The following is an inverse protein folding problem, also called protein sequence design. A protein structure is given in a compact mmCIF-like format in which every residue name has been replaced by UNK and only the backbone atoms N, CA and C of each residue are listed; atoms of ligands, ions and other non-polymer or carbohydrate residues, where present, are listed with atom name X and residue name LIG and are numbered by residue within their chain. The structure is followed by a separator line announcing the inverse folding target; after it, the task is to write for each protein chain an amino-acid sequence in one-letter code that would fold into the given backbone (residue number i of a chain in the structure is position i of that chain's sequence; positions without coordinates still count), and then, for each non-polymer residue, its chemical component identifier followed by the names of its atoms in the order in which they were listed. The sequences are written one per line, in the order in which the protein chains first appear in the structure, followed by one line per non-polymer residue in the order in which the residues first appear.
data_IF_847559015422
#
_entry.id   IF_847559015422
#
_cell.length_a   1.000
_cell.length_b   1.000
_cell.length_c   1.000
_cell.angle_alpha   90.00
_cell.angle_beta   90.00
_cell.angle_gamma   90.00
#
_symmetry.space_group_name_H-M   'P 1'
#
loop_
_entity.id
_entity.type
_entity.pdbx_description
1 polymer ?
#
# COMPACT_ATOMS: atom_id res chain seq x y z
N UNK A 1 7.99 -36.10 8.08
CA UNK A 1 8.41 -34.67 7.42
C UNK A 1 8.14 -34.79 6.35
N UNK A 2 6.58 -34.25 5.24
CA UNK A 2 6.60 -34.34 4.08
C UNK A 2 7.54 -33.68 3.28
N UNK A 3 8.28 -34.11 2.33
CA UNK A 3 9.65 -33.81 1.49
C UNK A 3 8.64 -32.55 0.42
N UNK A 4 8.88 -31.52 1.14
CA UNK A 4 8.60 -30.39 0.05
C UNK A 4 9.00 -30.20 -1.06
N UNK A 5 8.34 -30.52 -2.29
CA UNK A 5 8.76 -30.41 -3.71
C UNK A 5 9.53 -29.12 -3.94
N UNK A 6 10.66 -28.85 -4.48
CA UNK A 6 11.31 -27.88 -4.74
C UNK A 6 10.28 -27.28 -6.11
N UNK A 7 10.11 -25.91 -5.70
CA UNK A 7 9.13 -25.18 -6.70
C UNK A 7 9.66 -25.18 -8.16
N UNK A 8 8.82 -25.22 -8.96
CA UNK A 8 8.94 -25.25 -10.19
C UNK A 8 9.68 -23.74 -10.73
N UNK A 9 10.64 -24.19 -11.45
CA UNK A 9 11.16 -22.94 -12.33
C UNK A 9 10.33 -22.03 -12.88
N UNK A 10 10.43 -20.69 -12.68
CA UNK A 10 9.38 -19.70 -13.01
C UNK A 10 10.24 -18.98 -14.49
N UNK A 11 9.23 -19.48 -15.74
CA UNK A 11 9.73 -18.28 -16.49
C UNK A 11 9.97 -16.72 -16.26
N UNK A 12 11.12 -16.54 -17.39
CA UNK A 12 11.31 -15.04 -16.92
C UNK A 12 10.30 -14.20 -16.94
N UNK A 13 9.04 -14.35 -17.74
CA UNK A 13 7.73 -12.86 -17.62
C UNK A 13 7.46 -13.63 -16.46
N UNK A 14 7.62 -14.09 -15.47
CA UNK A 14 6.56 -14.49 -14.59
C UNK A 14 7.76 -13.73 -12.98
N UNK A 15 9.31 -12.89 -13.38
CA UNK A 15 9.55 -12.83 -12.29
C UNK A 15 8.94 -11.57 -11.47
N UNK A 16 9.45 -11.05 -10.13
CA UNK A 16 8.60 -10.26 -9.69
C UNK A 16 9.01 -8.60 -10.45
N UNK A 17 9.76 -8.36 -11.20
CA UNK A 17 9.85 -7.62 -11.90
C UNK A 17 8.75 -7.23 -13.01
N UNK A 18 9.43 -8.11 -14.19
CA UNK A 18 8.44 -8.39 -15.16
C UNK A 18 6.74 -8.36 -14.71
N UNK A 19 6.41 -8.79 -13.88
CA UNK A 19 4.66 -9.01 -13.42
C UNK A 19 4.17 -7.52 -13.27
N UNK A 20 5.63 -6.61 -12.54
CA UNK A 20 5.00 -5.27 -11.70
C UNK A 20 4.54 -4.29 -13.07
N UNK A 21 4.72 -4.63 -14.18
CA UNK A 21 4.90 -4.03 -15.67
C UNK A 21 3.51 -4.38 -16.08
N UNK A 22 3.17 -5.45 -15.13
CA UNK A 22 1.59 -5.95 -15.97
C UNK A 22 0.75 -5.54 -15.13
N UNK A 23 1.07 -4.60 -14.38
CA UNK A 23 -0.29 -4.52 -13.34
C UNK A 23 -0.22 -2.86 -12.74
N UNK A 24 -0.99 -2.13 -13.21
CA UNK A 24 -1.08 -0.21 -13.27
C UNK A 24 -2.63 -0.52 -12.59
N UNK A 25 -2.62 0.68 -11.06
CA UNK A 25 -3.16 1.13 -9.99
C UNK A 25 -3.61 2.47 -10.35
N UNK A 26 -4.98 2.41 -11.15
CA UNK A 26 -5.40 3.81 -11.67
C UNK A 26 -6.59 3.93 -10.07
N UNK A 27 -5.82 4.67 -9.16
CA UNK A 27 -6.48 5.57 -7.88
C UNK A 27 -7.78 6.06 -8.17
N UNK A 28 -7.86 7.05 -8.99
CA UNK A 28 -8.93 8.15 -9.46
C UNK A 28 -10.08 7.37 -10.39
N UNK A 29 -9.49 6.27 -11.06
CA UNK A 29 -10.57 5.51 -11.68
C UNK A 29 -11.14 4.49 -10.77
N UNK A 30 -10.40 3.94 -10.00
CA UNK A 30 -10.38 3.20 -8.92
C UNK A 30 -10.28 1.77 -9.72
N UNK A 31 -9.61 1.73 -10.40
CA UNK A 31 -9.52 0.40 -11.66
C UNK A 31 -7.84 -0.09 -11.79
N UNK A 32 -8.02 -1.31 -11.48
CA UNK A 32 -6.63 -2.07 -11.55
C UNK A 32 -6.56 -2.78 -13.23
N UNK A 33 -5.37 -2.01 -13.53
CA UNK A 33 -5.52 -2.87 -15.07
C UNK A 33 -4.13 -3.64 -15.11
N UNK A 34 -4.66 -5.27 -15.53
CA UNK A 34 -3.83 -6.38 -15.55
C UNK A 34 -3.61 -6.87 -17.27
N UNK A 35 -2.16 -6.73 -17.49
CA UNK A 35 -1.84 -7.51 -19.02
C UNK A 35 -1.51 -8.45 -19.31
N UNK A 36 -1.76 -9.22 -19.51
CA UNK A 36 -2.15 -10.60 -20.26
C UNK A 36 -1.48 -11.21 -21.34
N UNK A 37 -1.13 -10.01 -21.70
CA UNK A 37 -0.43 -9.51 -23.43
C UNK A 37 0.71 -10.52 -23.69
N UNK A 38 0.22 -11.61 -24.89
CA UNK A 38 1.06 -12.33 -24.95
C UNK A 38 2.00 -13.33 -23.76
N UNK A 39 1.40 -13.22 -22.66
CA UNK A 39 1.70 -14.48 -21.84
C UNK A 39 0.87 -15.74 -21.87
N UNK A 40 2.26 -16.58 -21.59
CA UNK A 40 2.03 -18.26 -21.66
C UNK A 40 2.09 -18.59 -20.47
N UNK A 41 1.25 -19.27 -19.49
CA UNK A 41 1.21 -20.15 -18.48
C UNK A 41 1.61 -21.54 -18.88
N UNK A 42 2.63 -22.39 -18.94
CA UNK A 42 2.60 -23.20 -18.87
C UNK A 42 2.18 -24.41 -17.93
N UNK A 43 2.73 -23.65 -16.58
CA UNK A 43 2.44 -24.44 -14.93
C UNK A 43 2.06 -23.50 -14.00
N UNK A 44 0.89 -24.27 -13.28
CA UNK A 44 0.26 -23.93 -11.84
C UNK A 44 1.55 -22.83 -11.25
N UNK A 45 2.63 -22.56 -11.12
CA UNK A 45 3.46 -22.23 -10.49
C UNK A 45 3.82 -20.72 -11.06
N UNK A 46 3.97 -20.17 -12.34
CA UNK A 46 3.71 -19.16 -12.82
C UNK A 46 1.82 -18.59 -12.71
N UNK A 47 0.49 -19.43 -12.72
CA UNK A 47 -0.03 -18.82 -12.36
C UNK A 47 -0.22 -18.73 -10.77
N UNK A 48 0.33 -19.17 -10.25
CA UNK A 48 0.64 -18.61 -8.86
C UNK A 48 0.92 -17.38 -8.66
N UNK A 49 2.63 -17.70 -8.65
CA UNK A 49 3.17 -15.73 -9.17
C UNK A 49 2.39 -14.63 -9.68
N UNK A 50 1.43 -15.01 -10.25
CA UNK A 50 1.00 -14.15 -11.52
C UNK A 50 -0.23 -13.61 -10.62
N UNK A 51 -0.44 -14.30 -9.85
CA UNK A 51 -2.52 -13.83 -9.39
C UNK A 51 -1.30 -13.58 -7.68
N UNK A 52 -0.39 -13.94 -7.30
CA UNK A 52 0.03 -13.57 -5.88
C UNK A 52 0.42 -12.11 -5.99
N UNK A 53 1.43 -11.94 -6.95
CA UNK A 53 1.77 -10.06 -7.37
C UNK A 53 0.17 -9.52 -7.68
N UNK A 54 -0.92 -10.10 -8.37
CA UNK A 54 -1.89 -9.08 -8.14
C UNK A 54 -2.70 -8.75 -6.79
N UNK A 55 -2.43 -9.70 -6.34
CA UNK A 55 -2.99 -9.77 -4.64
C UNK A 55 -1.95 -8.95 -3.80
N UNK A 56 -0.96 -9.02 -3.90
CA UNK A 56 0.18 -8.35 -3.29
C UNK A 56 0.12 -6.42 -3.89
N UNK A 57 -0.13 -6.08 -4.58
CA UNK A 57 -0.36 -5.04 -5.26
C UNK A 57 -1.73 -4.40 -4.98
N UNK A 58 -2.81 -5.37 -4.60
CA UNK A 58 -4.09 -5.03 -4.06
C UNK A 58 -4.43 -4.45 -2.63
N UNK A 59 -3.19 -5.24 -2.16
CA UNK A 59 -2.85 -5.04 -0.68
C UNK A 59 -2.49 -4.07 -0.50
N UNK A 60 -1.29 -3.46 -1.35
CA UNK A 60 -0.25 -2.29 -0.92
C UNK A 60 -1.61 -1.17 -1.41
N UNK A 61 -2.51 -0.89 -2.02
CA UNK A 61 -3.41 0.18 -2.15
C UNK A 61 -4.18 0.26 -0.93
N UNK A 62 -4.35 -0.85 0.33
CA UNK A 62 -5.14 -0.56 1.18
C UNK A 62 -6.71 -0.72 1.04
N UNK A 63 -6.88 -1.00 -0.38
CA UNK A 63 -8.30 -0.93 -1.00
C UNK A 63 -9.33 -2.66 -0.94
N UNK A 64 -9.93 -2.65 -0.86
CA UNK A 64 -10.01 -4.12 -0.90
C UNK A 64 -11.23 -4.46 -2.18
N UNK A 65 -11.83 -3.48 -2.86
CA UNK A 65 -12.98 -3.29 -4.05
C UNK A 65 -12.15 -2.58 -4.84
N UNK A 66 -11.95 -3.23 -6.38
CA UNK A 66 -11.38 -2.58 -7.73
C UNK A 66 -12.31 -2.59 -8.66
N UNK A 67 -12.24 -2.66 -10.03
CA UNK A 67 -12.56 -2.84 -11.00
C UNK A 67 -11.35 -2.98 -11.93
N UNK A 68 -11.52 -4.04 -12.65
CA UNK A 68 -10.48 -4.93 -13.40
C UNK A 68 -10.98 -4.25 -14.87
N UNK A 69 -9.84 -3.55 -15.81
CA UNK A 69 -9.04 -3.52 -16.60
C UNK A 69 -8.57 -4.65 -17.26
N UNK A 70 -8.87 -5.87 -17.99
CA UNK A 70 -7.95 -7.08 -18.48
C UNK A 70 -8.17 -7.29 -19.72
N UNK A 71 -6.86 -6.83 -19.81
CA UNK A 71 -5.83 -7.26 -21.32
C UNK A 71 -5.74 -8.83 -21.59
N UNK A 72 -6.45 -8.90 -22.49
CA UNK A 72 -6.50 -10.79 -22.47
C UNK A 72 -5.98 -10.77 -23.99
N UNK A 73 -5.44 -10.01 -25.13
CA UNK A 73 -4.70 -10.06 -26.33
C UNK A 73 -3.61 -11.10 -26.26
N UNK A 74 -3.83 -12.24 -27.17
CA UNK A 74 -2.91 -13.03 -27.11
C UNK A 74 -2.51 -13.78 -25.88
N UNK A 75 -2.79 -14.60 -24.79
CA UNK A 75 -2.30 -14.79 -24.27
C UNK A 75 -2.81 -16.80 -23.96
N UNK A 76 -2.21 -17.15 -23.40
CA UNK A 76 -2.40 -18.69 -23.70
C UNK A 76 -2.23 -18.85 -22.40
N UNK A 77 -2.91 -20.57 -21.99
CA UNK A 77 -2.89 -21.41 -20.41
C UNK A 77 -2.63 -22.78 -21.35
N UNK A 78 -1.70 -23.04 -20.68
CA UNK A 78 -1.37 -25.15 -20.99
C UNK A 78 -2.45 -25.43 -19.64
N UNK A 79 -3.18 -26.93 -20.28
CA UNK A 79 -4.19 -27.55 -19.59
C UNK A 79 -3.42 -27.82 -18.39
N UNK A 80 -2.59 -27.75 -17.93
CA UNK A 80 -1.75 -28.50 -16.27
C UNK A 80 -2.10 -27.73 -15.81
N UNK A 81 -2.23 -26.03 -16.03
CA UNK A 81 -1.88 -25.01 -15.47
C UNK A 81 -3.56 -24.17 -15.41
N UNK A 82 -4.50 -24.55 -16.04
CA UNK A 82 -5.86 -24.18 -16.10
C UNK A 82 -6.83 -24.24 -15.05
N UNK A 83 -6.71 -25.43 -14.17
CA UNK A 83 -7.26 -25.81 -12.95
C UNK A 83 -6.92 -24.37 -12.01
N UNK A 84 -5.57 -24.30 -11.58
CA UNK A 84 -4.46 -23.63 -10.73
C UNK A 84 -5.10 -22.10 -11.33
N UNK A 85 -5.33 -21.81 -12.74
CA UNK A 85 -6.08 -20.06 -13.18
C UNK A 85 -7.49 -20.06 -13.11
N UNK A 86 -8.12 -21.32 -13.32
CA UNK A 86 -9.41 -20.76 -12.93
C UNK A 86 -9.99 -20.52 -11.96
N UNK A 87 -9.55 -21.14 -10.57
CA UNK A 87 -9.25 -20.81 -9.55
C UNK A 87 -8.91 -19.63 -9.02
N UNK A 88 -7.67 -19.54 -8.85
CA UNK A 88 -7.06 -18.42 -8.72
C UNK A 88 -7.54 -16.95 -9.08
N UNK A 89 -8.26 -16.81 -10.51
CA UNK A 89 -9.09 -16.01 -11.08
C UNK A 89 -10.42 -15.79 -10.41
N UNK A 90 -10.95 -16.91 -10.20
CA UNK A 90 -12.06 -16.55 -9.24
C UNK A 90 -12.09 -16.36 -8.13
N UNK A 91 -11.04 -16.61 -7.12
CA UNK A 91 -10.57 -16.02 -6.04
C UNK A 91 -10.55 -14.58 -5.91
N UNK A 92 -9.36 -14.33 -6.63
CA UNK A 92 -9.41 -13.10 -6.86
C UNK A 92 -10.43 -11.58 -7.53
N UNK A 93 -11.37 -12.50 -8.46
CA UNK A 93 -12.70 -11.81 -8.73
C UNK A 93 -13.75 -11.68 -7.53
N UNK A 94 -14.07 -12.76 -6.86
CA UNK A 94 -15.00 -12.89 -5.86
C UNK A 94 -14.11 -11.96 -5.03
N UNK A 95 -13.13 -11.79 -4.42
CA UNK A 95 -12.51 -11.43 -3.19
C UNK A 95 -12.09 -9.76 -3.35
N UNK A 96 -12.00 -9.46 -4.57
CA UNK A 96 -12.06 -7.89 -5.29
C UNK A 96 -12.17 -7.01 -6.43
N UNK A 97 -13.09 -7.84 -7.09
CA UNK A 97 -13.79 -7.32 -8.12
C UNK A 97 -15.16 -6.47 -8.13
N UNK A 98 -15.52 -5.42 -8.21
CA UNK A 98 -16.51 -4.56 -8.22
C UNK A 98 -17.10 -4.76 -9.33
N UNK A 99 -16.25 -4.98 -10.71
CA UNK A 99 -16.94 -5.39 -11.83
C UNK A 99 -15.21 -5.44 -13.06
N UNK A 100 -15.74 -6.46 -13.85
CA UNK A 100 -14.26 -6.74 -14.65
C UNK A 100 -14.85 -6.48 -16.34
N UNK A 101 -13.58 -5.50 -16.86
CA UNK A 101 -13.92 -5.57 -17.98
C UNK A 101 -13.08 -5.82 -18.90
N UNK A 102 -12.92 -6.71 -20.12
CA UNK A 102 -11.85 -6.90 -20.87
C UNK A 102 -11.41 -6.42 -22.14
N UNK A 103 -10.20 -6.22 -22.55
CA UNK A 103 -10.14 -5.74 -23.65
C UNK A 103 -8.94 -6.96 -24.46
N UNK A 104 -9.31 -7.21 -25.86
CA UNK A 104 -8.75 -8.09 -26.62
C UNK A 104 -8.55 -7.56 -28.27
N UNK A 105 -7.24 -6.85 -28.55
CA UNK A 105 -7.29 -5.77 -29.96
C UNK A 105 -7.04 -6.62 -31.21
N UNK A 106 -7.28 -8.68 -30.71
CA UNK A 106 -6.86 -9.13 -31.83
C UNK A 106 -8.36 -9.13 -33.16
N UNK A 107 -7.88 -8.75 -34.21
CA UNK A 107 -8.57 -8.24 -34.95
C UNK A 107 -10.28 -9.07 -35.07
N UNK A 108 -10.13 -10.91 -34.81
CA UNK A 108 -10.93 -11.60 -34.64
C UNK A 108 -12.02 -11.29 -33.47
N UNK A 109 -11.68 -10.71 -32.41
CA UNK A 109 -12.72 -9.95 -31.35
C UNK A 109 -13.35 -8.86 -31.84
N UNK A 110 -13.03 -7.95 -32.78
CA UNK A 110 -13.08 -7.07 -33.21
C UNK A 110 -14.17 -7.27 -34.38
N UNK A 111 -14.23 -8.28 -35.38
CA UNK A 111 -15.06 -9.16 -36.36
C UNK A 111 -16.15 -9.62 -35.39
N UNK A 112 -15.85 -10.68 -34.53
CA UNK A 112 -16.85 -11.14 -33.34
C UNK A 112 -17.93 -10.24 -32.74
N UNK A 113 -16.98 -9.07 -31.84
CA UNK A 113 -18.27 -8.13 -31.53
C UNK A 113 -19.12 -7.66 -32.24
N UNK A 114 -18.65 -7.12 -33.36
CA UNK A 114 -19.75 -6.39 -34.46
C UNK A 114 -20.95 -7.57 -34.59
N UNK A 115 -19.94 -8.66 -35.22
CA UNK A 115 -21.60 -9.59 -35.56
C UNK A 115 -22.33 -10.54 -34.46
N UNK A 116 -21.85 -9.85 -32.87
CA UNK A 116 -23.02 -10.37 -32.01
C UNK A 116 -23.37 -9.14 -31.63
N UNK A 117 -22.84 -7.52 -31.80
CA UNK A 117 -23.39 -6.40 -31.51
C UNK A 117 -25.28 -6.98 -31.42
N UNK A 118 -26.21 -6.63 -30.46
CA UNK A 118 -27.41 -6.79 -30.52
C UNK A 118 -28.12 -8.04 -29.97
N UNK A 119 -27.29 -8.99 -30.32
CA UNK A 119 -27.82 -10.67 -30.18
C UNK A 119 -27.34 -11.00 -28.31
N UNK A 120 -28.25 -12.20 -27.95
CA UNK A 120 -27.62 -12.74 -27.01
C UNK A 120 -26.43 -13.34 -26.76
N UNK A 121 -25.72 -13.63 -28.04
CA UNK A 121 -24.21 -13.59 -27.86
C UNK A 121 -23.14 -12.87 -27.57
N UNK A 122 -23.98 -11.13 -27.54
CA UNK A 122 -22.63 -9.98 -27.32
C UNK A 122 -22.72 -9.88 -25.58
N UNK A 123 -21.12 -9.85 -25.60
CA UNK A 123 -20.50 -9.79 -24.05
C UNK A 123 -20.25 -8.43 -23.77
N UNK A 124 -21.29 -7.40 -23.02
CA UNK A 124 -21.14 -5.74 -22.53
C UNK A 124 -19.81 -6.04 -22.22
N UNK A 125 -19.15 -6.75 -21.54
CA UNK A 125 -17.62 -6.75 -20.51
C UNK A 125 -16.63 -6.97 -21.89
N UNK A 126 -17.04 -7.28 -23.00
CA UNK A 126 -15.28 -7.56 -24.10
C UNK A 126 -15.35 -6.15 -24.71
N UNK A 127 -14.18 -5.65 -24.71
CA UNK A 127 -14.16 -4.28 -26.01
C UNK A 127 -12.52 -4.83 -27.05
N UNK A 128 -12.66 -4.34 -27.95
CA UNK A 128 -11.72 -4.30 -29.11
C UNK A 128 -10.91 -3.05 -28.75
N UNK A 129 -11.25 -2.09 -28.30
CA UNK A 129 -9.97 -0.98 -27.38
C UNK A 129 -9.72 -0.82 -25.88
N UNK A 130 -9.19 -0.08 -25.80
CA UNK A 130 -8.54 0.28 -24.03
C UNK A 130 -9.66 1.46 -24.07
N UNK A 131 -9.36 2.29 -24.88
CA UNK A 131 -10.43 3.75 -24.76
C UNK A 131 -12.03 2.92 -24.62
N UNK A 132 -12.49 2.35 -25.40
CA UNK A 132 -14.07 1.98 -25.10
C UNK A 132 -14.01 1.72 -23.54
N UNK A 133 -13.48 0.33 -23.29
CA UNK A 133 -13.72 0.15 -21.88
C UNK A 133 -13.36 0.75 -20.59
N UNK A 134 -12.19 1.66 -21.11
CA UNK A 134 -12.45 2.91 -19.87
C UNK A 134 -13.70 3.90 -20.33
N UNK A 135 -14.16 4.13 -21.24
CA UNK A 135 -15.75 4.88 -21.40
C UNK A 135 -16.65 4.03 -20.81
N UNK A 136 -16.46 3.12 -21.19
CA UNK A 136 -17.57 2.31 -20.08
C UNK A 136 -17.72 2.45 -18.93
N UNK A 137 -16.25 2.14 -18.40
CA UNK A 137 -16.01 1.70 -17.27
C UNK A 137 -16.50 2.75 -16.47
N UNK A 138 -16.05 4.30 -16.63
CA UNK A 138 -16.56 5.70 -15.91
C UNK A 138 -17.40 6.01 -15.56
N UNK A 139 -18.89 4.63 -16.25
CA UNK A 139 -20.09 5.23 -16.13
C UNK A 139 -21.06 4.00 -14.96
N UNK A 140 -19.95 3.10 -14.56
CA UNK A 140 -19.82 1.81 -13.58
C UNK A 140 -20.10 2.24 -12.28
N UNK A 141 -20.96 1.56 -12.08
CA UNK A 141 -21.34 2.70 -10.10
C UNK A 141 -20.38 1.89 -9.18
N UNK A 142 -19.63 2.36 -8.40
CA UNK A 142 -18.63 2.21 -7.84
C UNK A 142 -19.33 1.24 -6.70
N UNK A 143 -18.64 0.44 -6.05
CA UNK A 143 -19.15 -0.53 -4.88
C UNK A 143 -18.11 0.31 -3.44
N UNK A 144 -17.03 0.62 -3.59
CA UNK A 144 -16.52 1.07 -2.60
C UNK A 144 -17.48 2.03 -1.74
N UNK A 145 -17.14 1.91 -0.75
CA UNK A 145 -17.59 3.27 0.16
C UNK A 145 -16.59 4.51 -0.41
N UNK A 146 -18.00 5.32 -0.31
CA UNK A 146 -16.87 6.77 -0.51
C UNK A 146 -15.70 6.94 -0.02
N UNK A 147 -14.30 6.80 -0.54
CA UNK A 147 -13.92 7.72 0.38
C UNK A 147 -13.99 9.26 0.43
N UNK A 148 -14.79 9.78 1.57
CA UNK A 148 -14.25 10.79 1.65
C UNK A 148 -13.01 11.53 1.13
N UNK A 149 -13.17 12.22 0.08
CA UNK A 149 -11.56 12.94 -0.65
C UNK A 149 -11.23 13.68 0.46
N UNK A 150 -10.85 12.90 1.35
CA UNK A 150 -9.89 13.92 2.60
C UNK A 150 -8.59 14.88 1.81
N UNK A 151 -8.98 16.02 1.65
CA UNK A 151 -8.03 17.33 1.32
C UNK A 151 -7.05 16.85 1.76
N UNK A 152 -5.83 16.70 1.71
CA UNK A 152 -4.24 16.27 1.74
C UNK A 152 -4.11 17.45 3.24
N UNK A 153 -4.07 16.77 4.06
CA UNK A 153 -3.68 18.34 5.20
C UNK A 153 -2.50 18.20 5.60
N UNK A 154 -1.67 18.13 4.51
CA UNK A 154 -0.08 18.60 4.59
C UNK A 154 0.42 18.05 3.16
N UNK A 155 1.11 19.29 2.87
CA UNK A 155 2.33 18.82 2.05
C UNK A 155 3.61 18.39 2.22
N UNK A 156 4.05 17.30 1.28
CA UNK A 156 5.27 16.88 1.52
C UNK A 156 6.39 17.93 1.68
N UNK A 157 6.96 18.81 0.70
CA UNK A 157 7.84 19.79 1.46
C UNK A 157 7.82 20.59 2.66
N UNK A 158 6.44 21.05 2.97
CA UNK A 158 6.82 21.53 4.18
C UNK A 158 6.71 20.90 5.47
N UNK A 159 6.02 18.95 5.26
CA UNK A 159 6.44 17.82 6.32
C UNK A 159 7.94 17.78 6.39
N UNK A 160 8.91 17.66 5.32
CA UNK A 160 10.29 17.49 5.45
C UNK A 160 10.92 18.54 6.16
N UNK A 161 10.66 20.30 5.99
CA UNK A 161 11.38 21.05 6.66
C UNK A 161 11.23 20.81 8.20
N UNK A 162 10.43 20.13 8.62
CA UNK A 162 10.34 19.39 9.86
C UNK A 162 10.62 18.58 10.55
N UNK A 163 11.51 17.81 9.80
CA UNK A 163 12.61 16.52 9.80
C UNK A 163 14.25 17.24 9.60
N UNK A 164 14.52 16.77 10.61
CA UNK A 164 16.09 16.61 10.43
C UNK A 164 16.82 15.93 11.28
N UNK A 165 17.82 15.27 10.34
CA UNK A 165 18.39 14.16 10.51
C UNK A 165 19.80 14.60 10.93
N UNK A 166 20.50 14.71 12.13
CA UNK A 166 21.50 14.47 12.54
C UNK A 166 22.64 13.33 12.93
N UNK A 167 23.39 12.98 11.66
CA UNK A 167 24.18 12.03 11.95
C UNK A 167 25.54 11.85 12.69
N UNK A 168 25.59 13.51 13.36
CA UNK A 168 27.00 13.38 14.27
C UNK A 168 26.75 13.05 15.57
N UNK A 169 24.92 12.90 15.73
CA UNK A 169 24.53 12.57 17.27
C UNK A 169 23.56 11.34 17.20
N UNK A 170 23.51 10.95 15.79
CA UNK A 170 22.76 9.70 15.55
C UNK A 170 20.81 9.88 15.81
N UNK A 171 20.64 11.07 16.00
CA UNK A 171 19.47 11.76 16.31
C UNK A 171 18.70 12.07 14.84
N UNK A 172 17.26 11.62 14.81
CA UNK A 172 16.47 12.05 13.99
C UNK A 172 15.52 12.71 14.81
N UNK A 173 15.21 13.97 14.49
CA UNK A 173 14.19 14.81 15.00
C UNK A 173 13.15 15.27 13.85
N UNK A 174 11.80 14.97 14.32
CA UNK A 174 10.66 15.14 13.92
C UNK A 174 9.82 15.80 14.45
N UNK A 175 9.58 16.46 13.62
CA UNK A 175 8.56 17.90 14.57
C UNK A 175 7.04 17.85 14.74
N UNK A 176 6.42 17.17 14.97
CA UNK A 176 4.93 17.30 14.58
C UNK A 176 4.21 18.71 15.21
N UNK A 177 4.82 19.58 15.58
CA UNK A 177 3.86 20.59 16.21
C UNK A 177 2.74 21.24 15.82
N UNK A 178 2.09 21.45 16.20
CA UNK A 178 0.62 22.14 15.76
C UNK A 178 -0.40 21.28 14.41
N UNK A 179 0.68 20.10 14.31
CA UNK A 179 -0.68 18.90 13.02
C UNK A 179 -1.46 18.40 13.69
N UNK A 180 -2.21 18.51 13.00
CA UNK A 180 -3.51 17.33 13.22
C UNK A 180 -3.67 16.72 12.41
N UNK A 181 -3.53 15.14 12.77
CA UNK A 181 -3.92 14.60 11.58
C UNK A 181 -5.75 13.73 11.57
N UNK A 182 -6.21 14.24 10.30
CA UNK A 182 -7.76 13.86 10.31
C UNK A 182 -8.06 12.80 10.33
N UNK A 183 -7.46 11.91 9.36
CA UNK A 183 -7.65 10.47 9.12
C UNK A 183 -6.77 9.45 8.20
N UNK A 184 -6.64 9.11 8.37
CA UNK A 184 -5.47 7.49 8.07
C UNK A 184 -4.70 8.18 6.67
N UNK A 185 -5.01 8.76 6.01
CA UNK A 185 -4.45 9.01 5.02
C UNK A 185 -3.22 10.26 5.44
N UNK A 186 -3.74 10.95 6.19
CA UNK A 186 -2.43 11.88 6.55
C UNK A 186 -1.57 11.06 7.46
N UNK A 187 -1.79 10.33 8.20
CA UNK A 187 -0.62 9.43 8.60
C UNK A 187 0.07 8.47 7.66
N UNK A 188 -0.42 7.82 6.50
CA UNK A 188 0.26 7.25 5.29
C UNK A 188 0.85 8.14 5.08
N UNK A 189 0.88 9.34 4.54
CA UNK A 189 1.49 10.43 4.16
C UNK A 189 2.64 10.85 4.41
N UNK A 190 2.23 11.43 5.44
CA UNK A 190 3.85 11.75 6.68
C UNK A 190 4.99 10.67 6.91
N UNK A 191 4.31 9.54 7.18
CA UNK A 191 5.10 7.98 7.64
C UNK A 191 6.07 7.75 6.51
N UNK A 192 5.17 7.93 5.19
CA UNK A 192 6.01 7.72 3.64
C UNK A 192 6.91 8.29 3.26
N UNK A 193 6.82 9.89 3.63
CA UNK A 193 7.94 10.57 3.50
C UNK A 193 8.90 10.52 4.56
N UNK A 194 8.67 10.30 5.56
CA UNK A 194 9.59 9.93 6.32
C UNK A 194 10.35 8.91 6.15
N UNK A 195 10.22 7.14 5.75
CA UNK A 195 10.44 6.51 5.64
C UNK A 195 11.46 6.58 4.60
N UNK A 196 11.07 7.55 2.95
CA UNK A 196 11.60 7.79 2.10
C UNK A 196 12.82 8.46 2.34
N UNK A 197 12.79 9.54 3.56
CA UNK A 197 14.64 10.17 3.90
C UNK A 197 15.14 8.74 4.70
N UNK A 198 14.35 8.47 5.71
CA UNK A 198 15.23 7.17 6.47
C UNK A 198 15.84 6.57 5.18
N UNK A 199 15.59 5.97 4.57
CA UNK A 199 15.93 5.02 3.77
C UNK A 199 17.12 5.66 2.93
N UNK A 200 17.43 6.52 2.58
CA UNK A 200 18.56 7.45 2.28
C UNK A 200 19.82 7.21 2.99
N UNK A 201 19.79 7.07 4.19
CA UNK A 201 20.24 7.10 5.31
C UNK A 201 21.13 6.23 5.50
N UNK A 202 20.19 4.95 4.93
CA UNK A 202 20.95 3.63 5.15
C UNK A 202 21.05 2.92 6.96
N UNK A 203 20.39 3.51 7.56
CA UNK A 203 20.94 3.51 9.15
C UNK A 203 19.30 3.48 9.98
N UNK A 204 19.25 3.10 11.12
CA UNK A 204 18.80 3.31 12.20
C UNK A 204 19.09 4.52 13.19
N UNK A 205 18.05 5.34 13.70
CA UNK A 205 18.53 6.62 14.37
C UNK A 205 17.75 6.26 15.70
N UNK A 206 18.14 7.26 16.64
CA UNK A 206 16.94 7.89 17.61
C UNK A 206 16.46 8.64 17.68
N UNK A 207 14.89 8.53 17.83
CA UNK A 207 14.02 9.71 17.21
C UNK A 207 13.77 10.20 18.23
N UNK A 208 13.61 11.78 18.18
CA UNK A 208 12.94 12.91 18.49
C UNK A 208 12.00 13.43 18.30
N UNK A 209 10.82 13.22 18.71
CA UNK A 209 9.74 13.78 18.58
C UNK A 209 9.41 14.90 19.28
N UNK A 210 8.66 16.29 18.34
CA UNK A 210 8.13 17.08 18.92
C UNK A 210 6.08 16.96 19.16
N UNK A 211 5.98 16.68 20.26
CA UNK A 211 4.35 16.58 20.12
C UNK A 211 3.70 17.66 20.50
N UNK A 212 4.53 18.92 20.66
CA UNK A 212 3.13 20.57 20.85
C UNK A 212 1.92 20.54 19.97
N UNK A 213 0.98 20.86 21.01
CA UNK A 213 -0.03 20.87 20.04
C UNK A 213 -0.05 20.34 19.25
N UNK A 214 0.37 18.98 18.49
CA UNK A 214 0.04 17.67 18.27
C UNK A 214 -1.95 17.38 18.75
N UNK A 215 -2.54 17.04 17.17
CA UNK A 215 -3.85 16.31 17.50
C UNK A 215 -3.75 14.94 16.33
N UNK A 216 -3.97 14.07 16.93
CA UNK A 216 -4.66 12.77 16.77
C UNK A 216 -5.89 12.15 16.59
N UNK A 217 -6.84 12.19 15.42
CA UNK A 217 -8.23 12.53 15.52
C UNK A 217 -8.79 11.10 15.70
N UNK A 218 -9.73 10.67 16.21
CA UNK A 218 -10.00 9.38 16.35
C UNK A 218 -9.74 8.25 14.82
N UNK A 219 -10.32 9.22 13.82
CA UNK A 219 -10.46 7.75 12.66
C UNK A 219 -8.99 7.74 12.02
N UNK A 220 -8.24 8.40 12.50
CA UNK A 220 -6.14 7.89 12.19
C UNK A 220 -5.55 7.52 13.04
N UNK A 221 -6.43 7.27 14.27
CA UNK A 221 -5.57 6.56 15.20
C UNK A 221 -5.30 5.55 15.39
N UNK A 222 -5.89 4.62 14.79
CA UNK A 222 -5.46 3.30 14.18
C UNK A 222 -4.17 3.02 13.37
N UNK A 223 -4.48 3.95 12.18
CA UNK A 223 -3.24 3.66 11.48
C UNK A 223 -2.06 4.64 11.98
N UNK A 224 -2.13 5.51 12.64
CA UNK A 224 -1.16 6.16 12.99
C UNK A 224 -0.36 5.57 14.48
N UNK A 225 -0.96 4.59 15.14
CA UNK A 225 -0.49 3.37 15.60
C UNK A 225 0.27 2.44 15.34
N UNK A 226 -0.35 1.91 14.03
CA UNK A 226 0.57 0.53 12.92
C UNK A 226 1.83 1.17 11.99
N UNK A 227 1.56 2.29 11.67
CA UNK A 227 2.79 3.05 11.31
C UNK A 227 3.94 3.26 12.20
N UNK A 228 3.42 3.93 13.33
CA UNK A 228 4.16 4.59 14.19
C UNK A 228 4.98 2.71 14.68
N UNK A 229 4.40 1.77 15.00
CA UNK A 229 5.00 0.36 15.31
C UNK A 229 5.93 0.02 14.38
N UNK A 230 5.35 0.15 12.96
CA UNK A 230 6.25 -0.48 11.65
C UNK A 230 7.56 0.07 11.74
N UNK A 231 7.66 1.56 11.62
CA UNK A 231 8.30 2.51 11.74
C UNK A 231 9.64 2.20 12.72
N UNK A 232 9.20 1.80 13.93
CA UNK A 232 10.16 2.30 15.02
C UNK A 232 10.83 0.44 14.87
N UNK A 233 10.37 -0.57 14.16
CA UNK A 233 10.71 -1.74 14.46
C UNK A 233 12.18 -1.64 12.99
N UNK A 234 11.79 -1.19 12.30
CA UNK A 234 12.56 -1.02 11.23
C UNK A 234 13.55 0.20 11.05
N UNK A 235 13.58 1.16 11.74
CA UNK A 235 14.41 2.45 11.57
C UNK A 235 14.78 3.08 13.07
N UNK A 236 14.05 2.48 14.23
CA UNK A 236 14.27 3.62 15.27
C UNK A 236 15.35 2.03 16.35
N UNK A 237 16.13 2.79 16.73
CA UNK A 237 16.93 2.19 18.07
C UNK A 237 16.47 2.56 19.45
N UNK A 238 15.68 3.93 19.51
CA UNK A 238 14.74 4.18 20.58
C UNK A 238 14.24 5.55 20.30
N UNK A 239 12.82 5.67 20.71
CA UNK A 239 12.09 7.43 20.66
C UNK A 239 11.84 7.76 21.79
N UNK A 240 12.07 8.77 21.88
CA UNK A 240 11.61 9.71 23.18
C UNK A 240 10.50 11.25 22.39
N UNK A 241 9.71 11.13 23.31
CA UNK A 241 8.82 12.40 22.59
C UNK A 241 9.03 13.44 23.54
N UNK A 242 8.38 14.80 23.30
CA UNK A 242 8.60 15.90 24.14
C UNK A 242 6.78 16.70 23.88
N UNK A 243 5.96 17.48 24.45
CA UNK A 243 5.00 17.72 24.92
C UNK A 243 4.83 18.30 26.21
N UNK A 244 4.58 20.09 26.05
CA UNK A 244 3.93 20.37 27.25
C UNK A 244 2.85 20.52 27.48
N UNK A 245 1.71 19.77 27.87
CA UNK A 245 0.44 19.77 27.98
C UNK A 245 -0.05 19.32 26.93
N UNK A 246 -0.11 18.73 25.94
CA UNK A 246 -1.11 18.32 24.22
C UNK A 246 -2.03 17.23 25.02
N UNK A 247 -3.51 17.21 24.19
CA UNK A 247 -4.22 16.40 24.98
C UNK A 247 -3.57 14.85 24.44
N UNK A 248 -3.13 14.83 23.08
CA UNK A 248 -2.67 13.75 22.73
C UNK A 248 -1.30 13.23 23.80
N UNK A 249 -0.90 13.80 24.96
CA UNK A 249 -0.20 13.38 25.48
C UNK A 249 -1.12 12.29 26.59
N UNK A 250 -2.43 12.92 27.03
CA UNK A 250 -3.27 11.97 28.09
C UNK A 250 -3.56 10.69 27.26
N UNK A 251 -3.93 11.17 26.02
CA UNK A 251 -4.29 9.66 25.49
C UNK A 251 -3.68 8.52 25.48
N UNK A 252 -2.22 9.14 24.80
CA UNK A 252 -0.98 8.14 24.88
C UNK A 252 -0.60 7.53 26.66
N UNK A 253 -0.70 8.33 27.37
CA UNK A 253 -0.33 7.79 28.41
C UNK A 253 -1.54 6.87 29.30
N UNK A 254 -3.02 7.08 29.28
CA UNK A 254 -4.12 6.30 29.27
C UNK A 254 -4.48 5.05 28.43
N UNK A 255 -3.55 5.07 27.41
CA UNK A 255 -3.27 3.71 26.67
C UNK A 255 -2.09 3.33 27.03
N UNK A 256 -0.93 3.64 27.14
CA UNK A 256 -0.05 2.95 27.41
C UNK A 256 -0.14 2.63 29.08
N UNK A 257 -0.70 3.07 30.35
CA UNK A 257 -1.21 2.33 31.33
C UNK A 257 -1.53 0.70 31.28
N UNK A 258 -2.56 0.94 29.83
CA UNK A 258 -3.34 -0.54 29.19
C UNK A 258 -2.51 -1.97 29.07
N UNK A 259 -1.21 -1.35 28.58
CA UNK A 259 -0.11 -2.09 27.87
C UNK A 259 0.92 -2.36 28.89
N UNK A 260 1.31 -1.92 30.10
CA UNK A 260 2.68 -1.71 30.85
C UNK A 260 3.83 -1.36 30.39
N UNK A 261 3.91 -0.86 29.46
CA UNK A 261 5.09 0.02 29.27
C UNK A 261 4.96 1.43 29.38
N UNK A 262 6.19 2.18 29.67
CA UNK A 262 6.41 3.04 30.45
C UNK A 262 6.51 4.38 28.83
N UNK A 263 6.05 5.20 28.89
CA UNK A 263 5.56 6.30 27.60
C UNK A 263 7.04 6.59 28.10
N UNK A 264 7.93 6.82 26.60
CA UNK A 264 9.40 7.74 26.73
C UNK A 264 8.56 9.27 26.17
N UNK A 265 7.95 10.01 26.93
CA UNK A 265 7.55 11.10 27.19
C UNK A 265 8.12 12.29 28.28
N UNK A 266 8.42 13.41 27.61
CA UNK A 266 8.96 14.63 28.59
C UNK A 266 8.22 15.89 28.53
N UNK A 267 8.34 16.70 29.14
CA UNK A 267 8.16 17.50 29.39
C UNK A 267 8.68 18.78 28.72
N UNK A 268 9.83 18.92 28.55
CA UNK A 268 11.14 19.34 27.75
C UNK A 268 11.84 18.66 26.78
N UNK A 269 12.21 19.58 25.66
CA UNK A 269 13.20 19.15 24.50
C UNK A 269 14.43 18.38 25.58
N UNK A 270 14.73 19.43 26.10
CA UNK A 270 15.79 19.35 26.98
C UNK A 270 16.02 17.78 27.93
N UNK A 271 15.42 17.88 28.43
CA UNK A 271 14.91 16.26 29.31
C UNK A 271 14.57 14.60 27.94
N UNK A 272 14.16 15.21 27.02
CA UNK A 272 13.72 14.51 26.20
C UNK A 272 15.68 14.00 25.10
N UNK A 273 15.94 15.00 25.07
CA UNK A 273 17.57 14.70 24.81
C UNK A 273 17.96 13.98 25.96
N UNK A 274 18.62 14.37 27.23
CA UNK A 274 19.24 14.01 28.20
C UNK A 274 18.37 12.08 28.45
N UNK A 275 17.29 12.01 27.89
CA UNK A 275 16.30 10.59 28.05
C UNK A 275 17.18 9.40 26.57
N UNK A 276 17.60 10.44 25.82
CA UNK A 276 18.03 9.30 24.90
C UNK A 276 19.59 9.57 24.80
N UNK A 277 20.26 10.21 25.86
CA UNK A 277 21.45 9.77 26.02
C UNK A 277 21.84 8.78 27.03
N UNK A 278 20.64 8.78 27.88
CA UNK A 278 20.48 7.46 28.74
C UNK A 278 20.29 6.44 28.15
N UNK A 279 19.40 6.36 26.99
CA UNK A 279 19.41 4.92 26.29
C UNK A 279 20.73 4.74 25.22
N UNK A 280 21.22 5.56 24.84
CA UNK A 280 22.85 5.26 23.97
C UNK A 280 23.82 4.67 25.02
N UNK A 281 23.65 5.09 26.56
CA UNK A 281 24.42 4.54 27.55
C UNK A 281 24.20 3.17 28.16
N UNK A 282 22.86 3.20 28.03
CA UNK A 282 22.47 1.63 28.21
C UNK A 282 22.59 0.88 27.37
N UNK A 283 22.45 1.20 25.88
CA UNK A 283 23.04 0.42 24.76
C UNK A 283 24.15 -0.08 24.60
N UNK A 284 25.25 0.76 25.01
CA UNK A 284 26.60 0.74 24.88
C UNK A 284 27.19 -0.29 25.89
N UNK A 285 26.15 -0.68 27.12
CA UNK A 285 26.51 -1.56 27.80
C UNK A 285 26.34 -3.14 27.92
#
# INVERSE_FOLDING_TARGET
MADRKAPSPLGPDFSPGALDDRITVHEGMQTIEIDYTGLTFDTSAEVGAFYDRIEQRITETGEPLWFFLVDTTDYRIDDSAWFTYTRRGRDVQEGHSMGTLRVDRSADTAARIERTRGTDRFNPNLFASRAEAVADLSTRPSRRRTRVGHVPSFLKSEFLRRVRLNPATDIAEVDFSAMSFEHSRDVNDVFNWLEEELRATRRKWYFLYNYEGTRIQSPAWLQYSLRADALRETWSLGSVRYAAGSETERDIRQRAETREIRPNIRNTRTEALTRIDEMKAAARR
#
